data_IF_186127167807
#
_entry.id   IF_186127167807
#
_cell.length_a   1.000
_cell.length_b   1.000
_cell.length_c   1.000
_cell.angle_alpha   90.00
_cell.angle_beta   90.00
_cell.angle_gamma   90.00
#
_symmetry.space_group_name_H-M   'P 1'
#
loop_
_entity.id
_entity.type
_entity.pdbx_description
1 polymer ?
#
# COMPACT_ATOMS: atom_id res chain seq x y z
N UNK A 1 -6.28 -1.36 -8.04
CA UNK A 1 -5.47 -0.79 -8.84
C UNK A 1 -3.72 -1.60 -9.02
N UNK A 2 -2.98 -1.10 -9.51
CA UNK A 2 -1.93 -1.79 -9.73
C UNK A 2 -0.44 -1.21 -8.35
N UNK A 3 -0.38 -1.64 -7.08
CA UNK A 3 0.28 -1.06 -5.92
C UNK A 3 1.82 -0.72 -6.23
N UNK A 4 2.43 -0.36 -6.80
CA UNK A 4 3.92 -0.64 -6.31
C UNK A 4 4.88 -1.00 -5.03
N UNK A 5 5.15 -1.97 -4.58
CA UNK A 5 5.91 -1.89 -3.38
C UNK A 5 7.24 -1.63 -3.02
N UNK A 6 8.13 -0.51 -2.48
CA UNK A 6 9.30 -0.88 -1.60
C UNK A 6 9.68 -1.69 -0.56
N UNK A 7 10.51 -2.61 -1.56
CA UNK A 7 10.82 -3.97 -0.60
C UNK A 7 11.31 -3.45 0.59
N UNK A 8 11.63 -1.85 1.21
CA UNK A 8 12.37 -1.56 2.10
C UNK A 8 11.55 -0.54 2.82
N UNK A 9 10.38 -0.87 2.44
CA UNK A 9 9.33 0.59 3.16
C UNK A 9 8.22 -0.28 4.31
N UNK A 10 8.41 0.00 5.72
CA UNK A 10 7.95 -0.38 6.49
C UNK A 10 6.61 0.57 6.46
N UNK A 11 5.03 0.33 6.53
CA UNK A 11 4.11 1.20 7.16
C UNK A 11 3.46 0.41 8.40
N UNK A 12 2.80 1.91 8.88
CA UNK A 12 2.33 2.01 10.67
C UNK A 12 0.81 1.59 9.90
N UNK A 13 0.47 0.26 11.05
CA UNK A 13 -0.94 -0.18 10.65
C UNK A 13 -1.88 1.01 10.71
N UNK A 14 -1.89 2.58 11.74
CA UNK A 14 -2.20 3.76 11.82
C UNK A 14 -2.50 4.46 10.76
N UNK A 15 -1.16 4.12 9.34
CA UNK A 15 -1.30 4.53 8.45
C UNK A 15 -2.41 3.96 7.39
N UNK A 16 -2.16 2.73 7.10
CA UNK A 16 -2.85 1.22 6.83
C UNK A 16 -4.72 1.50 6.48
N UNK A 17 -4.94 1.98 8.19
CA UNK A 17 -6.34 2.21 8.33
C UNK A 17 -6.97 3.41 7.70
N UNK A 18 -5.81 4.61 8.11
CA UNK A 18 -6.39 5.69 7.00
C UNK A 18 -6.59 5.70 5.88
N UNK A 19 -5.43 5.19 4.82
CA UNK A 19 -5.95 4.79 3.92
C UNK A 19 -7.23 3.99 3.20
N UNK A 20 -7.62 2.99 4.14
CA UNK A 20 -8.30 2.29 4.37
C UNK A 20 -10.12 2.55 4.75
N UNK A 21 -10.01 4.16 4.94
CA UNK A 21 -11.26 5.08 5.37
C UNK A 21 -11.58 4.08 6.83
N UNK A 22 -10.89 3.49 8.04
CA UNK A 22 -11.73 3.31 8.49
C UNK A 22 -10.78 3.01 10.23
N UNK A 23 -11.51 3.34 11.27
CA UNK A 23 -11.07 3.16 12.72
C UNK A 23 -9.91 2.22 13.03
N UNK A 24 -8.66 2.65 13.36
CA UNK A 24 -7.79 1.94 14.11
C UNK A 24 -8.46 0.72 15.00
N UNK A 25 -9.53 0.53 15.38
CA UNK A 25 -10.27 -0.19 16.12
C UNK A 25 -10.95 -1.26 14.70
N UNK A 26 -11.21 -1.01 14.36
CA UNK A 26 -11.80 -1.90 13.08
C UNK A 26 -10.43 -2.55 12.09
N UNK A 27 -9.43 -1.60 11.78
CA UNK A 27 -8.62 -2.69 11.83
C UNK A 27 -7.69 -3.46 12.13
N UNK A 28 -7.37 -3.24 13.73
CA UNK A 28 -7.13 -4.03 14.16
C UNK A 28 -7.77 -5.07 14.37
N UNK A 29 -9.06 -5.08 14.23
CA UNK A 29 -9.99 -6.80 14.21
C UNK A 29 -9.54 -7.16 13.23
N UNK A 30 -9.87 -6.33 11.72
CA UNK A 30 -9.19 -7.12 10.70
C UNK A 30 -7.76 -8.09 10.59
N UNK A 31 -6.62 -7.51 11.37
CA UNK A 31 -5.32 -7.98 11.64
C UNK A 31 -5.52 -9.17 11.95
N UNK A 32 -6.68 -9.41 13.28
CA UNK A 32 -6.44 -10.26 14.23
C UNK A 32 -7.74 -11.65 13.49
N UNK A 33 -8.47 -11.28 12.72
CA UNK A 33 -9.11 -12.44 11.76
C UNK A 33 -7.75 -13.22 10.86
N UNK A 34 -6.67 -12.43 10.31
CA UNK A 34 -5.84 -12.63 8.94
C UNK A 34 -4.57 -13.48 9.98
N UNK A 35 -4.59 -13.69 11.31
CA UNK A 35 -3.32 -13.89 12.12
C UNK A 35 -2.71 -15.11 12.03
N UNK A 36 -2.96 -16.08 11.40
CA UNK A 36 -2.49 -17.05 10.74
C UNK A 36 -1.47 -16.81 9.56
N UNK A 37 -2.05 -16.03 8.99
CA UNK A 37 -1.53 -15.64 8.21
C UNK A 37 0.21 -15.14 8.21
N UNK A 38 -0.35 -13.73 8.83
CA UNK A 38 0.36 -12.97 9.99
C UNK A 38 1.51 -13.47 10.55
N UNK A 39 1.16 -14.82 11.03
CA UNK A 39 2.62 -14.98 12.05
C UNK A 39 3.11 -15.88 11.07
N UNK A 40 2.62 -16.76 10.06
CA UNK A 40 3.46 -17.65 8.76
C UNK A 40 4.63 -16.18 8.22
N UNK A 41 4.43 -15.28 8.23
CA UNK A 41 5.12 -13.96 8.36
C UNK A 41 5.81 -13.57 8.78
N UNK A 42 6.08 -13.94 10.16
CA UNK A 42 6.95 -13.79 11.41
C UNK A 42 6.33 -12.43 12.22
N UNK A 43 4.82 -11.24 11.72
CA UNK A 43 4.81 -10.53 11.85
C UNK A 43 4.07 -10.61 13.30
N UNK A 44 4.37 -9.87 14.89
CA UNK A 44 4.49 -9.68 16.03
C UNK A 44 3.18 -9.02 16.18
N UNK A 45 1.75 -9.55 17.01
CA UNK A 45 0.74 -8.31 16.95
C UNK A 45 0.73 -6.96 17.66
N UNK A 46 1.79 -6.57 18.17
CA UNK A 46 2.39 -5.93 19.09
C UNK A 46 3.12 -4.86 17.71
N UNK A 47 3.72 -5.81 16.45
CA UNK A 47 4.20 -4.60 15.65
C UNK A 47 3.61 -3.37 15.21
N UNK A 48 4.10 -2.52 15.49
CA UNK A 48 3.34 -1.16 14.91
C UNK A 48 3.19 -0.76 13.70
N UNK A 49 4.50 -1.20 13.15
CA UNK A 49 4.69 -1.18 11.78
C UNK A 49 4.22 -2.45 10.86
N UNK A 50 4.47 -2.76 9.45
CA UNK A 50 4.76 -3.82 9.04
C UNK A 50 5.61 -3.57 7.72
N UNK A 51 6.35 -5.26 7.79
CA UNK A 51 6.95 -5.12 6.53
C UNK A 51 6.38 -5.32 5.07
N UNK A 52 6.84 -5.12 4.10
CA UNK A 52 6.29 -4.37 3.12
C UNK A 52 6.05 -6.13 2.48
N UNK A 53 6.08 -7.39 2.74
CA UNK A 53 5.62 -8.36 2.24
C UNK A 53 3.83 -7.99 2.96
N UNK A 54 3.46 -8.24 4.34
CA UNK A 54 2.77 -7.84 4.92
C UNK A 54 1.77 -6.51 4.65
N UNK A 55 2.63 -5.71 4.62
CA UNK A 55 1.96 -4.43 3.65
C UNK A 55 1.05 -4.75 2.03
N UNK A 56 0.98 -5.55 1.21
CA UNK A 56 1.38 -5.81 -0.06
C UNK A 56 0.06 -7.29 0.49
N UNK A 57 0.53 -8.08 0.83
CA UNK A 57 -1.01 -8.83 1.39
C UNK A 57 -1.90 -8.46 2.06
N UNK A 58 -2.30 -7.09 2.69
CA UNK A 58 -3.33 -6.34 3.67
C UNK A 58 -3.66 -5.26 1.99
N UNK A 59 -2.73 -4.76 1.50
CA UNK A 59 -3.43 -4.04 0.42
C UNK A 59 -4.38 -4.63 -0.56
N UNK A 60 -3.64 -5.92 -0.94
CA UNK A 60 -4.19 -6.77 -1.43
C UNK A 60 -6.22 -7.35 -0.92
N UNK A 61 -5.73 -7.45 -0.14
CA UNK A 61 -6.83 -8.34 0.87
C UNK A 61 -7.85 -7.13 1.27
N UNK A 62 -7.63 -6.42 1.40
CA UNK A 62 -8.56 -4.85 1.91
C UNK A 62 -8.40 -3.98 1.02
N UNK A 63 -8.17 -4.20 -0.27
CA UNK A 63 -8.25 -3.28 -1.86
C UNK A 63 -7.89 -1.60 -0.99
N UNK A 64 -6.81 -1.38 -0.49
CA UNK A 64 -6.47 -0.35 -0.09
C UNK A 64 -5.20 0.00 -1.05
N UNK A 65 -5.61 1.42 -2.01
CA UNK A 65 -4.63 1.66 -2.52
C UNK A 65 -3.67 2.87 -2.22
N UNK A 66 -2.53 2.33 -2.17
CA UNK A 66 -1.39 3.10 -2.09
C UNK A 66 -1.30 4.37 -2.27
N UNK A 67 -0.94 5.33 -1.68
CA UNK A 67 -0.69 6.85 -2.53
C UNK A 67 0.90 6.98 -3.29
N UNK A 68 1.18 7.63 -3.80
CA UNK A 68 2.51 7.35 -4.78
C UNK A 68 3.95 7.73 -3.70
N UNK A 69 3.62 8.22 -3.23
CA UNK A 69 4.98 8.99 -2.00
C UNK A 69 5.00 7.57 -1.31
N UNK A 70 4.34 6.63 -0.87
CA UNK A 70 4.21 5.42 -0.02
C UNK A 70 4.82 3.89 -1.36
N UNK A 71 4.79 4.82 -2.57
CA UNK A 71 5.05 3.27 -3.70
C UNK A 71 6.22 3.44 -4.13
N UNK A 72 6.86 2.48 -4.73
CA UNK A 72 8.58 2.13 -4.47
C UNK A 72 8.82 3.56 -6.01
N UNK A 73 9.16 4.57 -6.18
CA UNK A 73 9.11 5.71 -7.07
C UNK A 73 10.32 4.97 -8.44
N UNK A 74 11.42 3.84 -7.72
CA UNK A 74 12.14 3.57 -9.02
C UNK A 74 11.23 2.70 -9.89
N UNK A 75 10.18 2.05 -9.13
CA UNK A 75 9.35 1.22 -9.69
C UNK A 75 8.51 1.74 -10.83
N UNK A 76 7.88 2.51 -10.06
CA UNK A 76 7.01 3.69 -10.58
C UNK A 76 7.41 4.40 -11.60
N UNK A 77 8.84 5.05 -11.64
CA UNK A 77 9.38 5.94 -12.95
C UNK A 77 10.11 4.43 -14.36
N UNK A 78 10.12 3.00 -13.91
CA UNK A 78 9.81 2.07 -14.52
C UNK A 78 9.53 1.82 -15.54
N UNK A 79 8.11 1.86 -14.94
CA UNK A 79 6.81 1.26 -15.36
C UNK A 79 6.39 1.88 -16.98
N UNK A 80 6.31 1.04 -18.12
CA UNK A 80 5.60 1.09 -19.14
C UNK A 80 4.31 1.64 -19.03
N UNK A 81 3.33 1.18 -17.96
CA UNK A 81 1.98 1.52 -17.77
C UNK A 81 2.01 3.24 -17.15
N UNK A 82 3.08 3.50 -15.99
CA UNK A 82 3.16 4.37 -15.53
C UNK A 82 3.88 5.93 -16.32
N UNK A 83 4.54 5.40 -17.02
CA UNK A 83 4.99 6.31 -18.34
C UNK A 83 3.86 7.31 -19.37
N UNK A 84 2.76 6.07 -19.52
CA UNK A 84 1.77 6.20 -20.86
C UNK A 84 0.56 7.11 -20.23
N UNK A 85 0.35 6.67 -18.48
CA UNK A 85 -0.70 7.29 -18.18
C UNK A 85 0.11 8.72 -17.88
N UNK A 86 1.36 9.22 -17.16
CA UNK A 86 1.54 10.47 -17.54
C UNK A 86 1.10 11.50 -18.62
N UNK A 87 2.11 10.49 -19.35
CA UNK A 87 1.93 11.46 -21.07
C UNK A 87 0.14 11.06 -21.40
N UNK A 88 -0.45 10.82 -21.03
CA UNK A 88 -2.05 10.81 -21.14
C UNK A 88 -2.54 12.00 -20.27
N UNK A 89 -1.64 12.29 -19.13
CA UNK A 89 -2.28 13.68 -18.37
C UNK A 89 -1.59 14.76 -18.72
N UNK A 90 -0.75 14.74 -19.49
CA UNK A 90 0.11 16.01 -19.91
C UNK A 90 -0.71 16.28 -21.09
N UNK A 91 -1.43 15.52 -21.57
CA UNK A 91 -1.99 15.65 -23.20
C UNK A 91 -3.24 16.38 -22.97
N UNK A 92 -3.35 16.33 -21.38
CA UNK A 92 -4.44 17.11 -21.15
C UNK A 92 -4.55 18.34 -21.10
N UNK A 93 -3.78 18.61 -20.30
CA UNK A 93 -3.77 20.80 -20.31
C UNK A 93 -3.73 21.08 -21.63
N UNK A 94 -4.97 21.88 -21.24
CA UNK A 94 -4.76 23.08 -22.11
C UNK A 94 -4.25 24.15 -22.47
N UNK A 95 -3.43 24.50 -23.37
CA UNK A 95 -2.64 25.76 -23.76
C UNK A 95 -3.24 26.85 -23.01
N UNK A 96 -3.22 27.88 -21.76
CA UNK A 96 -4.02 29.16 -21.67
C UNK A 96 -2.89 30.03 -21.40
#
# INVERSE_FOLDING_TARGET
MINFYDKNRFISKSTLARLADVSPRTFRRYLATRRPILDAMGISPKAQKLPPQAVRYICEDYCIDLPPELQDQEALSKSPLFRNFLRMLQQRQPLY
#
